data_IF_346210076162
#
_entry.id   IF_346210076162
#
_cell.length_a   1.000
_cell.length_b   1.000
_cell.length_c   1.000
_cell.angle_alpha   90.00
_cell.angle_beta   90.00
_cell.angle_gamma   90.00
#
_symmetry.space_group_name_H-M   'P 1'
#
loop_
_entity.id
_entity.type
_entity.pdbx_description
1 polymer ?
#
# COMPACT_ATOMS: atom_id res chain seq x y z
N UNK A 1 -2.94 25.19 -11.93
CA UNK A 1 -3.80 25.61 -10.66
C UNK A 1 -4.96 25.12 -10.09
N UNK A 2 -5.87 25.11 -11.40
CA UNK A 2 -7.28 24.31 -10.99
C UNK A 2 -7.51 22.46 -10.67
N UNK A 3 -6.23 22.00 -11.21
CA UNK A 3 -6.53 20.18 -10.77
C UNK A 3 -5.40 20.27 -9.41
N UNK A 4 -5.11 21.27 -8.64
CA UNK A 4 -4.94 20.79 -7.25
C UNK A 4 -5.43 21.40 -6.29
N UNK A 5 -6.74 22.39 -6.59
CA UNK A 5 -7.92 22.96 -6.20
C UNK A 5 -8.44 21.32 -5.73
N UNK A 6 -9.44 20.67 -7.12
CA UNK A 6 -9.76 19.89 -7.65
C UNK A 6 -9.46 18.15 -6.05
N UNK A 7 -8.12 17.85 -6.95
CA UNK A 7 -7.50 17.12 -6.05
C UNK A 7 -7.62 17.07 -4.33
N UNK A 8 -7.83 18.60 -4.00
CA UNK A 8 -7.96 18.54 -2.91
C UNK A 8 -9.12 18.58 -2.08
N UNK A 9 -10.29 18.72 -2.88
CA UNK A 9 -11.33 18.36 -2.38
C UNK A 9 -11.68 17.15 -1.48
N UNK A 10 -12.25 17.36 -0.17
CA UNK A 10 -12.55 16.17 0.79
C UNK A 10 -13.35 15.05 0.07
N UNK A 11 -14.11 15.25 -0.80
CA UNK A 11 -14.90 14.20 -1.55
C UNK A 11 -14.08 13.49 -2.57
N UNK A 12 -13.46 13.63 -3.89
CA UNK A 12 -12.48 13.52 -4.80
C UNK A 12 -11.20 12.95 -3.96
N UNK A 13 -10.36 13.01 -2.46
CA UNK A 13 -9.87 12.10 -2.08
C UNK A 13 -9.94 10.78 -1.52
N UNK A 14 -11.72 11.02 -0.83
CA UNK A 14 -12.19 10.12 -0.56
C UNK A 14 -12.22 8.64 -1.51
N UNK A 15 -13.21 9.22 -2.25
CA UNK A 15 -13.11 8.61 -4.23
C UNK A 15 -11.73 7.86 -4.38
N UNK A 16 -10.70 8.75 -4.92
CA UNK A 16 -9.56 8.45 -5.06
C UNK A 16 -8.72 7.27 -4.10
N UNK A 17 -8.90 7.75 -3.20
CA UNK A 17 -8.03 7.09 -2.30
C UNK A 17 -9.15 5.69 -1.79
N UNK A 18 -10.40 5.71 -2.13
CA UNK A 18 -11.03 4.60 -1.33
C UNK A 18 -10.78 3.61 -2.58
N UNK A 19 -10.43 4.31 -3.83
CA UNK A 19 -10.09 3.39 -5.06
C UNK A 19 -8.83 2.52 -4.94
N UNK A 20 -8.07 3.35 -4.38
CA UNK A 20 -6.55 2.44 -4.58
C UNK A 20 -6.53 1.77 -2.93
N UNK A 21 -7.77 1.92 -2.70
CA UNK A 21 -7.59 0.69 -1.39
C UNK A 21 -8.70 -0.40 -1.81
N UNK A 22 -9.22 -0.60 -2.50
CA UNK A 22 -9.96 -1.70 -3.24
C UNK A 22 -9.04 -2.10 -4.18
N UNK A 23 -8.71 -1.49 -4.92
CA UNK A 23 -7.52 -2.00 -5.91
C UNK A 23 -6.34 -3.18 -4.92
N UNK A 24 -5.74 -2.28 -4.12
CA UNK A 24 -5.02 -3.18 -3.09
C UNK A 24 -5.88 -3.94 -2.36
N UNK A 25 -6.96 -4.23 -1.91
CA UNK A 25 -7.36 -5.19 -1.20
C UNK A 25 -7.81 -6.12 -2.41
N UNK A 26 -7.92 -6.15 -3.45
CA UNK A 26 -8.18 -6.99 -4.94
C UNK A 26 -6.93 -7.46 -4.81
N UNK A 27 -5.46 -7.54 -4.47
CA UNK A 27 -4.42 -7.51 -4.90
C UNK A 27 -4.27 -9.17 -4.51
N UNK A 28 -4.89 -9.39 -3.07
CA UNK A 28 -3.76 -10.53 -2.45
C UNK A 28 -5.10 -11.80 -2.74
N UNK A 29 -6.37 -11.88 -2.83
CA UNK A 29 -7.04 -12.64 -3.59
C UNK A 29 -5.91 -13.38 -5.14
N UNK A 30 -6.14 -12.40 -6.06
CA UNK A 30 -5.13 -12.54 -7.20
C UNK A 30 -3.75 -12.74 -7.07
N UNK A 31 -3.02 -12.42 -5.97
CA UNK A 31 -1.91 -12.93 -6.00
C UNK A 31 -2.01 -14.55 -5.39
N UNK A 32 -3.14 -15.04 -4.73
CA UNK A 32 -3.09 -16.69 -4.46
C UNK A 32 -3.44 -17.02 -5.66
N UNK A 33 -4.42 -16.72 -6.32
CA UNK A 33 -4.91 -17.14 -7.79
C UNK A 33 -3.55 -17.11 -8.66
N UNK A 34 -2.93 -15.64 -8.51
CA UNK A 34 -1.43 -16.50 -9.59
C UNK A 34 -0.49 -16.93 -9.03
N UNK A 35 -0.50 -17.12 -7.33
CA UNK A 35 0.36 -18.54 -7.29
C UNK A 35 -0.17 -19.79 -7.65
N UNK A 36 -1.11 -19.85 -7.47
CA UNK A 36 -2.26 -20.96 -7.86
C UNK A 36 -1.87 -21.42 -9.87
N UNK A 37 -1.76 -20.63 -10.41
CA UNK A 37 -1.74 -21.13 -11.69
C UNK A 37 -0.53 -21.30 -12.16
N UNK A 38 0.56 -20.43 -11.84
CA UNK A 38 2.37 -20.97 -11.70
C UNK A 38 2.52 -22.05 -11.20
N UNK A 39 1.99 -22.66 -10.38
CA UNK A 39 2.27 -23.74 -9.35
C UNK A 39 3.45 -23.17 -8.24
N UNK A 40 3.19 -22.01 -7.58
CA UNK A 40 4.12 -21.49 -6.54
C UNK A 40 3.49 -21.77 -4.91
N UNK A 41 4.74 -22.84 -4.24
CA UNK A 41 4.18 -22.89 -2.85
C UNK A 41 4.50 -21.73 -1.61
N UNK A 42 3.84 -22.49 -0.70
CA UNK A 42 3.69 -21.57 0.42
C UNK A 42 5.60 -21.74 0.98
N UNK A 43 5.89 -22.33 0.32
CA UNK A 43 7.85 -22.58 1.05
C UNK A 43 8.86 -21.89 0.26
N UNK A 44 8.21 -21.57 -1.17
CA UNK A 44 8.90 -21.31 -2.11
C UNK A 44 9.22 -19.76 -2.32
N UNK A 45 9.98 -18.97 -1.92
CA UNK A 45 9.87 -17.54 -1.52
C UNK A 45 10.70 -16.78 -2.40
N UNK A 46 11.87 -17.88 -3.08
CA UNK A 46 12.33 -17.34 -4.54
C UNK A 46 11.54 -16.65 -5.22
N UNK A 47 10.42 -17.86 -5.67
CA UNK A 47 9.47 -17.37 -6.70
C UNK A 47 8.56 -16.72 -6.40
N UNK A 48 8.01 -16.56 -4.87
CA UNK A 48 7.03 -15.16 -4.85
C UNK A 48 7.91 -13.90 -5.21
N UNK A 49 9.28 -13.94 -4.95
CA UNK A 49 9.86 -12.86 -4.64
C UNK A 49 10.05 -11.96 -6.70
N UNK A 50 10.34 -13.68 -7.12
CA UNK A 50 10.38 -13.13 -8.60
C UNK A 50 8.96 -13.10 -9.43
N UNK A 51 8.02 -13.45 -8.64
CA UNK A 51 6.59 -13.20 -9.42
C UNK A 51 6.22 -11.71 -8.63
N UNK A 52 6.73 -11.36 -7.47
CA UNK A 52 6.41 -10.09 -6.86
C UNK A 52 7.11 -8.96 -7.85
N UNK A 53 8.70 -9.21 -8.34
CA UNK A 53 9.55 -8.47 -9.41
C UNK A 53 9.30 -8.65 -10.34
N UNK A 54 8.58 -9.36 -11.40
CA UNK A 54 8.14 -9.12 -11.97
C UNK A 54 6.49 -8.67 -12.46
N UNK A 55 6.00 -8.48 -11.43
CA UNK A 55 4.63 -7.70 -11.63
C UNK A 55 4.87 -6.31 -11.07
N UNK A 56 5.77 -5.89 -10.39
CA UNK A 56 6.56 -4.32 -10.11
C UNK A 56 7.49 -4.18 -10.88
N UNK A 57 8.10 -4.63 -11.70
CA UNK A 57 8.71 -4.02 -13.39
C UNK A 57 8.22 -3.72 -14.49
N UNK A 58 6.82 -4.82 -14.64
CA UNK A 58 5.87 -4.36 -15.58
C UNK A 58 4.90 -3.18 -14.56
N UNK A 59 4.55 -2.91 -13.63
CA UNK A 59 4.04 -2.02 -13.34
C UNK A 59 4.64 -0.80 -13.75
N UNK A 60 5.88 -0.80 -13.36
CA UNK A 60 6.57 0.51 -13.95
C UNK A 60 6.74 0.77 -15.14
N UNK A 61 6.91 -0.52 -15.93
CA UNK A 61 7.22 -0.16 -17.31
C UNK A 61 5.68 0.42 -17.80
N UNK A 62 4.21 -0.08 -17.27
CA UNK A 62 3.27 0.31 -17.84
C UNK A 62 2.91 2.03 -17.16
N UNK A 63 3.33 2.10 -16.01
CA UNK A 63 3.23 3.51 -15.65
C UNK A 63 4.29 4.65 -16.31
N UNK A 64 5.19 4.32 -16.76
CA UNK A 64 6.19 5.31 -17.56
C UNK A 64 5.57 5.15 -19.12
N UNK A 65 5.25 3.86 -19.60
CA UNK A 65 4.63 3.82 -21.34
C UNK A 65 3.56 4.97 -21.02
N UNK A 66 2.40 4.54 -20.56
CA UNK A 66 0.96 5.82 -19.94
C UNK A 66 1.69 7.34 -20.05
N UNK A 67 2.42 7.47 -18.82
CA UNK A 67 2.36 8.81 -18.73
C UNK A 67 3.54 9.33 -20.25
N UNK A 68 4.65 7.93 -21.23
CA UNK A 68 4.98 9.40 -22.28
C UNK A 68 4.22 9.05 -23.13
N UNK A 69 3.17 8.48 -23.11
CA UNK A 69 2.15 8.45 -24.05
C UNK A 69 0.96 9.88 -23.90
N UNK A 70 0.96 10.07 -22.91
CA UNK A 70 0.39 11.36 -22.33
C UNK A 70 0.51 12.53 -22.34
N UNK A 71 2.28 12.96 -22.35
CA UNK A 71 2.87 13.53 -22.65
C UNK A 71 3.55 14.14 -24.01
N UNK A 72 3.44 13.17 -24.86
CA UNK A 72 4.01 12.99 -26.19
C UNK A 72 5.29 13.14 -25.85
N UNK A 73 6.18 12.87 -25.40
CA UNK A 73 7.34 12.22 -25.18
C UNK A 73 7.98 11.46 -23.87
N UNK A 74 9.05 10.92 -23.98
CA UNK A 74 9.71 9.91 -22.99
C UNK A 74 9.68 10.71 -21.50
N UNK A 75 9.21 9.74 -20.32
CA UNK A 75 8.81 10.36 -18.91
C UNK A 75 10.02 9.81 -18.43
N UNK A 76 10.84 10.39 -17.96
CA UNK A 76 12.33 10.49 -17.48
C UNK A 76 12.09 11.10 -16.27
N UNK A 77 12.71 10.72 -14.97
CA UNK A 77 12.79 12.00 -14.22
C UNK A 77 14.07 12.72 -14.32
N UNK A 78 14.38 14.04 -13.47
CA UNK A 78 14.97 14.95 -13.45
C UNK A 78 16.19 14.02 -13.48
N UNK A 79 17.25 14.65 -13.57
CA UNK A 79 18.74 13.87 -13.54
C UNK A 79 18.96 13.99 -12.34
N UNK A 80 18.82 14.95 -11.42
CA UNK A 80 18.75 15.67 -10.11
C UNK A 80 17.65 14.58 -8.73
N UNK A 81 17.15 14.05 -9.42
CA UNK A 81 15.52 13.22 -9.04
C UNK A 81 16.01 12.02 -8.80
N UNK A 82 17.11 11.48 -10.11
CA UNK A 82 17.48 9.87 -9.67
C UNK A 82 17.86 9.52 -7.97
N UNK A 83 18.46 9.74 -7.37
CA UNK A 83 18.73 9.32 -5.78
C UNK A 83 17.72 9.14 -5.25
N UNK A 84 16.50 9.99 -5.40
CA UNK A 84 15.08 9.68 -4.46
C UNK A 84 14.26 9.22 -4.94
N UNK A 85 14.65 8.33 -6.55
CA UNK A 85 13.78 6.88 -7.42
C UNK A 85 14.62 6.19 -6.39
N UNK A 86 15.84 5.89 -6.41
CA UNK A 86 16.73 4.78 -5.79
C UNK A 86 16.41 4.27 -4.37
N UNK A 87 16.26 5.53 -3.61
CA UNK A 87 16.02 5.67 -2.02
C UNK A 87 14.34 5.38 -2.16
N UNK A 88 13.24 5.83 -3.20
CA UNK A 88 11.70 4.89 -3.07
C UNK A 88 11.74 3.36 -3.29
N UNK A 89 12.77 3.50 -4.27
CA UNK A 89 12.71 2.00 -4.95
C UNK A 89 12.95 1.24 -3.50
N UNK A 90 14.21 1.48 -2.76
CA UNK A 90 14.71 0.43 -1.40
C UNK A 90 13.96 0.35 -0.98
N UNK A 91 13.06 1.94 -0.61
CA UNK A 91 11.99 1.73 0.51
C UNK A 91 10.35 1.25 0.20
N UNK A 92 9.96 1.11 -0.42
CA UNK A 92 8.73 1.10 -1.22
C UNK A 92 8.22 -0.65 -1.65
N UNK A 93 9.86 -0.66 -2.61
CA UNK A 93 9.50 -2.44 -3.61
C UNK A 93 10.15 -3.26 -3.13
N UNK A 94 11.62 -2.61 -2.87
CA UNK A 94 12.41 -3.88 -2.00
C UNK A 94 12.44 -4.09 -0.98
N UNK A 95 12.76 -3.26 0.42
CA UNK A 95 12.62 -3.66 1.58
C UNK A 95 10.91 -3.96 1.72
N UNK A 96 10.04 -3.20 1.22
CA UNK A 96 8.70 -3.46 2.02
C UNK A 96 8.17 -4.91 1.16
N UNK A 97 8.68 -5.31 0.14
CA UNK A 97 8.28 -6.55 -0.63
C UNK A 97 8.94 -7.41 -0.39
N UNK A 98 10.28 -7.36 -0.30
CA UNK A 98 10.99 -8.71 0.47
C UNK A 98 10.63 -9.46 1.79
N UNK A 99 10.93 -8.57 2.40
CA UNK A 99 10.56 -8.65 4.12
C UNK A 99 8.91 -8.99 4.11
N UNK A 100 7.87 -8.34 3.17
CA UNK A 100 6.49 -8.95 3.15
C UNK A 100 6.49 -10.37 2.72
N UNK A 101 6.58 -10.87 1.77
CA UNK A 101 6.47 -12.14 1.17
C UNK A 101 6.96 -12.78 2.27
N UNK A 102 8.57 -13.14 2.69
CA UNK A 102 8.93 -14.18 3.70
C UNK A 102 8.45 -13.71 5.15
N UNK A 103 8.09 -12.61 5.81
CA UNK A 103 7.33 -12.44 6.53
C UNK A 103 5.75 -13.31 6.82
N UNK A 104 5.30 -13.21 5.62
CA UNK A 104 3.66 -13.52 5.57
C UNK A 104 3.68 -15.17 5.53
N UNK A 105 4.73 -15.75 4.74
CA UNK A 105 5.04 -17.10 4.88
C UNK A 105 5.21 -17.56 5.77
N UNK A 106 5.47 -16.82 7.08
CA UNK A 106 6.02 -17.64 8.58
C UNK A 106 5.03 -17.13 9.40
N UNK A 107 4.03 -16.04 8.99
CA UNK A 107 2.77 -15.36 10.12
C UNK A 107 1.40 -15.83 10.13
N UNK A 108 0.66 -16.25 11.40
CA UNK A 108 -1.17 -16.58 11.03
C UNK A 108 -0.95 -15.13 9.96
N UNK A 109 -1.81 -15.62 8.97
CA UNK A 109 -3.09 -14.37 8.15
C UNK A 109 -3.59 -13.41 8.78
N UNK A 110 -3.89 -13.44 9.82
CA UNK A 110 -4.60 -12.17 10.37
C UNK A 110 -4.04 -11.67 11.32
N UNK A 111 -2.39 -12.68 11.77
CA UNK A 111 -1.61 -11.32 12.63
C UNK A 111 -1.05 -10.35 11.55
N UNK A 112 -0.72 -11.48 10.40
CA UNK A 112 -0.08 -10.67 9.27
C UNK A 112 -0.75 -9.24 8.90
N UNK A 113 -2.17 -9.42 8.55
CA UNK A 113 -3.20 -8.35 7.97
C UNK A 113 -3.53 -7.29 9.44
N UNK A 114 -3.53 -8.01 10.80
CA UNK A 114 -3.20 -6.76 11.54
C UNK A 114 -2.51 -5.88 11.78
N UNK A 115 -0.73 -6.44 11.49
CA UNK A 115 0.44 -5.42 11.53
C UNK A 115 0.34 -4.88 10.17
N UNK A 116 -0.12 -5.08 9.10
CA UNK A 116 0.07 -4.54 7.86
C UNK A 116 -1.45 -3.04 8.39
N UNK A 117 -2.45 -3.59 8.69
CA UNK A 117 -3.05 -2.81 9.17
C UNK A 117 -2.57 -1.17 10.11
N UNK A 118 -1.86 -1.62 10.57
CA UNK A 118 -1.06 -0.23 11.32
C UNK A 118 -0.34 0.74 10.64
N UNK A 119 -0.32 0.13 9.27
CA UNK A 119 0.09 1.10 8.45
C UNK A 119 0.02 2.39 8.23
N UNK A 120 -1.53 2.16 8.09
CA UNK A 120 -2.39 3.88 8.09
C UNK A 120 -1.86 4.62 9.90
N UNK A 121 -1.62 4.19 10.69
CA UNK A 121 -1.26 5.08 11.85
C UNK A 121 0.22 5.31 11.73
N UNK A 122 0.93 4.17 11.48
CA UNK A 122 2.25 4.51 11.51
C UNK A 122 3.35 5.46 10.59
N UNK A 123 2.12 5.76 8.86
CA UNK A 123 2.38 6.43 8.61
C UNK A 123 2.00 8.17 9.02
N UNK A 124 1.45 8.17 9.43
CA UNK A 124 0.71 9.44 10.10
C UNK A 124 2.20 10.05 11.17
N UNK A 125 2.60 8.82 12.80
CA UNK A 125 3.36 8.97 13.16
C UNK A 125 4.65 9.65 12.32
N UNK A 126 5.10 8.96 11.18
CA UNK A 126 6.27 8.78 10.61
C UNK A 126 5.84 10.81 9.80
N UNK A 127 4.89 11.16 9.14
CA UNK A 127 5.21 11.92 8.81
C UNK A 127 4.88 13.21 9.88
N UNK A 128 4.60 13.06 10.73
CA UNK A 128 4.36 14.08 11.99
C UNK A 128 6.24 14.17 12.59
N UNK A 129 6.66 12.83 13.26
CA UNK A 129 7.81 12.75 14.19
C UNK A 129 9.06 12.34 13.34
N UNK A 130 8.96 11.97 12.13
CA UNK A 130 10.14 11.50 10.87
C UNK A 130 10.61 12.74 10.46
N UNK A 131 9.67 12.68 9.33
CA UNK A 131 9.40 14.11 8.10
C UNK A 131 8.97 15.47 8.52
N UNK A 132 8.24 15.34 10.13
CA UNK A 132 7.77 16.74 10.14
C UNK A 132 7.19 17.40 9.39
N UNK A 133 6.35 16.72 8.59
CA UNK A 133 5.62 17.19 7.38
C UNK A 133 4.12 17.87 7.75
N UNK A 134 3.63 17.41 9.15
CA UNK A 134 2.56 17.81 9.80
C UNK A 134 2.77 18.10 11.63
N UNK A 135 1.68 18.31 12.74
CA UNK A 135 1.94 18.25 13.81
C UNK A 135 0.81 16.82 13.77
N UNK A 136 1.53 16.33 15.16
CA UNK A 136 0.19 15.47 15.71
C UNK A 136 -0.49 16.09 16.47
N UNK A 137 -1.90 15.30 16.43
CA UNK A 137 -2.90 16.25 17.78
C UNK A 137 -3.80 15.11 18.22
N UNK A 138 -4.47 15.84 19.44
CA UNK A 138 -5.24 14.44 19.87
C UNK A 138 -6.58 13.72 19.09
N UNK A 139 -6.56 14.70 18.00
CA UNK A 139 -7.93 13.57 17.16
C UNK A 139 -6.96 13.26 16.30
N UNK A 140 -6.08 13.31 15.47
CA UNK A 140 -4.85 12.21 14.94
C UNK A 140 -4.56 11.08 15.80
N UNK A 141 -4.71 11.02 17.05
CA UNK A 141 -4.17 9.95 17.75
C UNK A 141 -5.22 9.16 18.39
N UNK A 142 -6.36 10.15 18.52
CA UNK A 142 -7.60 8.75 18.71
C UNK A 142 -8.01 8.17 17.20
N UNK A 143 -8.26 8.91 16.85
CA UNK A 143 -8.45 8.54 15.10
C UNK A 143 -7.75 7.25 15.03
N UNK A 144 -6.17 7.23 14.87
CA UNK A 144 -5.74 6.34 14.52
C UNK A 144 -5.66 5.17 15.24
N UNK A 145 -5.91 5.58 16.66
CA UNK A 145 -6.15 4.05 17.59
C UNK A 145 -7.47 3.65 17.13
N UNK A 146 -8.32 4.15 16.91
CA UNK A 146 -9.86 3.57 16.44
C UNK A 146 -9.70 2.76 15.40
N UNK A 147 -9.15 3.38 14.84
CA UNK A 147 -8.97 2.93 12.90
C UNK A 147 -8.06 1.25 13.61
N UNK A 148 -6.64 1.35 14.10
CA UNK A 148 -6.46 0.29 14.66
C UNK A 148 -7.21 -0.96 15.10
N UNK A 149 -7.86 -0.31 15.90
CA UNK A 149 -9.12 -1.29 17.05
C UNK A 149 -10.12 -2.28 15.67
N UNK A 150 -10.30 -1.33 14.82
CA UNK A 150 -11.36 -1.44 13.80
C UNK A 150 -10.27 -2.87 12.83
N UNK A 151 -9.35 -2.95 12.65
CA UNK A 151 -8.59 -3.25 11.80
C UNK A 151 -8.01 -5.02 12.25
N UNK A 152 -7.87 -4.88 13.96
CA UNK A 152 -7.84 -5.57 15.04
C UNK A 152 -8.84 -6.46 15.06
N UNK A 153 -10.56 -5.88 15.45
CA UNK A 153 -11.84 -6.42 15.26
C UNK A 153 -11.95 -7.41 13.85
N UNK A 154 -12.05 -6.53 12.43
CA UNK A 154 -12.23 -7.43 11.73
C UNK A 154 -11.29 -8.88 11.49
N UNK A 155 -9.73 -8.26 11.85
CA UNK A 155 -9.12 -9.85 11.71
C UNK A 155 -8.75 -10.74 12.93
N UNK A 156 -9.63 -10.35 13.88
CA UNK A 156 -10.07 -11.51 15.33
C UNK A 156 -10.60 -12.82 15.02
N UNK A 157 -9.50 -13.72 15.48
CA UNK A 157 -10.02 -15.39 14.73
C UNK A 157 -10.24 -15.90 16.51
N UNK A 158 -11.00 -17.09 16.36
CA UNK A 158 -11.37 -17.58 17.60
C UNK A 158 -9.98 -17.63 18.46
N UNK A 159 -9.13 -18.78 17.78
CA UNK A 159 -7.84 -18.90 18.38
C UNK A 159 -7.19 -17.49 19.13
N UNK A 160 -7.51 -16.32 18.60
CA UNK A 160 -6.93 -15.14 19.36
C UNK A 160 -5.40 -14.73 18.85
N UNK A 161 -4.24 -14.28 19.20
CA UNK A 161 -2.66 -14.12 19.33
C UNK A 161 -1.81 -15.27 19.60
N UNK A 162 -2.41 -16.30 19.80
CA UNK A 162 -1.67 -17.67 19.82
C UNK A 162 -0.53 -17.58 18.97
N UNK A 163 0.05 -18.24 20.18
CA UNK A 163 1.87 -17.97 19.68
C UNK A 163 2.57 -16.75 19.95
N UNK A 164 3.89 -16.76 20.38
CA UNK A 164 4.55 -16.09 20.44
C UNK A 164 5.15 -15.24 19.19
N UNK A 165 5.79 -14.07 18.95
CA UNK A 165 5.90 -13.33 18.37
C UNK A 165 7.20 -13.81 17.77
N UNK A 166 7.34 -14.36 15.97
CA UNK A 166 8.47 -14.73 15.60
C UNK A 166 8.83 -14.19 14.64
N UNK A 167 10.83 -13.34 14.68
CA UNK A 167 11.39 -12.55 14.18
C UNK A 167 11.32 -12.58 12.32
N UNK A 168 11.30 -13.79 12.06
CA UNK A 168 11.13 -13.81 10.87
C UNK A 168 9.84 -14.18 10.14
N UNK A 169 8.73 -14.08 10.83
CA UNK A 169 7.40 -13.95 10.29
C UNK A 169 6.90 -12.52 11.04
N UNK A 170 6.23 -11.96 12.29
CA UNK A 170 6.06 -11.21 12.79
C UNK A 170 6.97 -9.76 12.59
N UNK A 171 8.30 -10.35 12.90
CA UNK A 171 9.23 -8.82 12.69
C UNK A 171 9.35 -8.61 11.24
N UNK A 172 9.19 -9.63 10.19
CA UNK A 172 9.49 -9.25 8.98
C UNK A 172 8.31 -8.26 8.53
N UNK A 173 7.05 -8.62 8.92
CA UNK A 173 5.87 -8.03 8.33
C UNK A 173 6.16 -6.61 9.02
N UNK A 174 6.30 -6.28 10.29
CA UNK A 174 6.77 -4.98 10.94
C UNK A 174 7.68 -4.11 10.46
N UNK A 175 8.80 -5.08 9.61
CA UNK A 175 9.92 -4.13 8.92
C UNK A 175 9.45 -3.63 7.46
N UNK A 176 8.66 -4.60 6.63
CA UNK A 176 8.05 -4.26 5.47
C UNK A 176 6.46 -3.18 5.83
N UNK A 177 5.66 -2.69 7.10
CA UNK A 177 4.78 -2.28 7.32
C UNK A 177 5.74 -0.43 7.88
N UNK A 178 6.31 -0.93 8.53
CA UNK A 178 7.55 0.50 8.64
C UNK A 178 8.09 1.05 7.28
N UNK A 179 8.40 0.11 5.98
CA UNK A 179 9.19 0.55 4.82
C UNK A 179 8.38 1.24 4.48
N UNK A 180 6.52 0.80 4.33
CA UNK A 180 5.64 1.13 3.42
C UNK A 180 5.40 2.41 3.85
N UNK A 181 5.26 3.00 5.37
CA UNK A 181 4.92 3.98 5.79
C UNK A 181 6.03 5.05 5.38
N UNK A 182 7.28 5.12 5.67
CA UNK A 182 8.43 5.44 5.76
C UNK A 182 8.54 5.70 3.72
N UNK A 183 7.93 5.11 2.99
CA UNK A 183 7.47 4.84 1.18
C UNK A 183 6.71 6.27 1.70
N UNK A 184 5.55 6.76 2.18
CA UNK A 184 4.66 7.26 2.15
C UNK A 184 4.94 8.73 2.49
N UNK A 185 5.46 8.94 3.32
CA UNK A 185 6.39 10.38 3.37
C UNK A 185 7.60 10.60 2.94
N UNK A 186 8.53 9.83 2.08
CA UNK A 186 9.19 9.31 0.95
C UNK A 186 8.66 10.25 -0.55
N UNK A 187 7.33 9.59 -0.83
CA UNK A 187 6.32 10.10 -1.97
C UNK A 187 5.94 11.26 -1.50
N UNK A 188 5.83 12.23 -0.53
CA UNK A 188 4.98 13.13 -0.07
C UNK A 188 6.56 14.21 -0.23
N UNK A 189 7.46 13.83 0.27
CA UNK A 189 8.63 14.63 0.26
C UNK A 189 9.21 15.11 -1.10
N UNK A 190 9.48 13.99 -2.16
CA UNK A 190 9.91 13.86 -2.91
C UNK A 190 9.00 14.36 -4.28
N UNK A 191 7.63 13.52 -4.33
CA UNK A 191 6.99 14.50 -5.71
C UNK A 191 6.51 16.12 -5.35
N UNK A 192 7.31 16.53 -4.39
CA UNK A 192 7.19 18.45 -4.65
C UNK A 192 8.84 18.61 -5.65
N UNK A 193 9.62 17.32 -6.33
CA UNK A 193 10.90 18.09 -6.99
C UNK A 193 10.43 17.54 -8.42
N UNK A 194 9.69 16.15 -8.74
CA UNK A 194 9.66 15.68 -10.29
C UNK A 194 7.75 15.27 -10.33
N UNK A 195 7.36 14.71 -11.13
CA UNK A 195 6.28 14.26 -11.27
C UNK A 195 6.44 12.92 -10.59
N UNK A 196 4.99 12.51 -9.50
CA UNK A 196 5.06 11.34 -8.89
C UNK A 196 4.83 10.32 -9.50
N UNK A 197 3.89 10.35 -10.32
CA UNK A 197 3.93 9.61 -11.47
C UNK A 197 5.19 8.75 -12.33
N UNK A 198 6.00 9.47 -12.86
CA UNK A 198 7.53 9.21 -13.16
C UNK A 198 8.21 8.95 -12.07
N UNK A 199 7.99 9.35 -11.14
CA UNK A 199 8.94 8.44 -9.90
C UNK A 199 8.55 7.35 -9.46
N UNK A 200 7.37 7.23 -9.19
CA UNK A 200 6.61 5.81 -9.25
C UNK A 200 6.94 4.97 -10.06
N UNK A 201 7.03 5.00 -11.74
CA UNK A 201 6.98 4.05 -12.48
C UNK A 201 8.07 3.46 -12.36
N UNK A 202 9.13 4.49 -12.43
CA UNK A 202 10.91 4.49 -12.36
C UNK A 202 11.44 3.49 -11.16
N UNK A 203 10.79 3.72 -10.18
CA UNK A 203 11.22 2.72 -8.90
C UNK A 203 10.73 1.95 -8.57
N UNK A 204 9.58 1.54 -9.54
CA UNK A 204 8.97 0.13 -9.73
C UNK A 204 9.46 -0.59 -10.55
N UNK A 205 10.20 0.24 -11.93
CA UNK A 205 10.98 -0.50 -12.45
C UNK A 205 12.46 -1.32 -11.50
N UNK A 206 12.81 -0.30 -11.54
CA UNK A 206 14.66 -0.81 -10.74
C UNK A 206 14.43 -1.55 -9.62
N UNK A 207 12.95 -1.43 -8.37
CA UNK A 207 12.78 -2.44 -7.59
C UNK A 207 12.20 -4.03 -8.07
N UNK A 208 11.15 -3.66 -8.87
CA UNK A 208 10.86 -5.06 -9.77
C UNK A 208 11.87 -5.56 -10.04
N UNK A 209 13.25 -5.27 -10.85
CA UNK A 209 14.17 -5.63 -11.83
C UNK A 209 15.10 -6.13 -10.73
N UNK A 210 15.44 -5.77 -9.54
CA UNK A 210 16.08 -6.05 -8.90
C UNK A 210 15.64 -7.05 -8.05
N UNK A 211 14.28 -7.51 -7.73
CA UNK A 211 13.59 -8.66 -6.91
C UNK A 211 13.58 -9.86 -7.95
N UNK A 212 13.34 -9.17 -9.13
CA UNK A 212 12.98 -10.57 -10.13
C UNK A 212 14.36 -11.04 -10.17
N UNK A 213 15.86 -10.84 -10.42
CA UNK A 213 17.00 -10.65 -10.48
C UNK A 213 17.33 -11.65 -9.29
N UNK A 214 17.04 -11.16 -8.24
CA UNK A 214 17.43 -11.79 -7.04
C UNK A 214 16.49 -13.30 -6.86
N UNK A 215 15.54 -13.02 -7.03
CA UNK A 215 14.46 -13.93 -7.30
C UNK A 215 14.75 -15.29 -8.37
N UNK A 216 15.38 -14.86 -9.34
CA UNK A 216 15.57 -15.63 -10.34
C UNK A 216 17.12 -16.47 -9.63
N UNK A 217 18.18 -15.77 -9.49
CA UNK A 217 19.55 -16.12 -8.76
C UNK A 217 19.48 -16.70 -7.78
N UNK A 218 18.17 -16.40 -6.46
CA UNK A 218 17.72 -17.61 -5.67
C UNK A 218 17.11 -18.90 -6.33
N UNK A 219 16.98 -19.27 -7.56
CA UNK A 219 16.50 -20.40 -8.04
C UNK A 219 15.25 -20.41 -8.69
N UNK A 220 14.38 -19.23 -8.17
CA UNK A 220 12.82 -18.93 -8.27
C UNK A 220 12.60 -19.17 -10.20
N UNK A 221 11.41 -19.82 -10.36
CA UNK A 221 11.27 -19.81 -12.10
C UNK A 221 9.79 -19.62 -12.21
N UNK A 222 9.34 -18.78 -13.21
CA UNK A 222 7.90 -18.11 -13.33
C UNK A 222 7.58 -18.72 -14.72
N UNK A 223 6.87 -20.32 -15.17
CA UNK A 223 7.17 -20.71 -16.15
C UNK A 223 4.95 -21.12 -15.24
N UNK A 224 4.39 -21.24 -16.57
CA UNK A 224 3.38 -22.10 -16.48
C UNK A 224 2.55 -22.03 -18.00
N UNK A 225 2.07 -22.76 -17.95
CA UNK A 225 1.11 -23.53 -19.65
C UNK A 225 -0.26 -22.96 -19.42
N UNK A 226 -0.50 -22.68 -18.00
CA UNK A 226 -1.73 -21.39 -18.02
C UNK A 226 -1.80 -20.56 -18.65
N UNK A 227 -2.45 -20.07 -19.64
CA UNK A 227 -2.18 -18.62 -20.16
C UNK A 227 -3.17 -17.52 -19.52
N UNK A 228 -3.76 -18.32 -18.22
CA UNK A 228 -4.75 -17.24 -17.17
C UNK A 228 -3.35 -16.78 -16.13
N UNK A 229 -1.85 -16.94 -16.02
CA UNK A 229 -1.32 -17.06 -14.65
C UNK A 229 -0.67 -15.98 -15.59
N UNK A 230 -0.33 -15.62 -16.94
CA UNK A 230 -0.10 -14.64 -17.13
C UNK A 230 -1.16 -13.12 -17.34
N UNK A 231 -2.25 -13.79 -17.62
CA UNK A 231 -3.09 -12.34 -17.67
C UNK A 231 -3.69 -12.12 -15.93
N UNK A 232 -3.56 -13.06 -14.61
CA UNK A 232 -3.47 -12.59 -13.53
C UNK A 232 -2.46 -11.60 -13.17
N UNK A 233 -0.81 -12.28 -13.64
CA UNK A 233 -0.06 -11.30 -13.20
C UNK A 233 0.15 -9.73 -13.51
N UNK A 234 -0.41 -9.54 -15.40
CA UNK A 234 -1.07 -8.47 -15.94
C UNK A 234 -1.69 -7.21 -15.51
N UNK A 235 -3.09 -8.13 -14.83
CA UNK A 235 -4.18 -7.81 -14.00
C UNK A 235 -2.87 -7.17 -12.83
N UNK A 236 -1.95 -7.59 -12.08
CA UNK A 236 -1.82 -7.33 -10.79
C UNK A 236 -1.05 -6.19 -10.72
N UNK A 237 -0.26 -6.04 -12.50
CA UNK A 237 1.25 -5.14 -12.67
C UNK A 237 -0.25 -4.03 -13.31
N UNK A 238 -0.97 -4.13 -13.83
CA UNK A 238 -2.06 -2.65 -14.09
C UNK A 238 -2.54 -2.15 -12.72
N UNK A 239 -2.90 -2.86 -11.36
CA UNK A 239 -3.18 -2.48 -10.30
C UNK A 239 -2.49 -1.86 -9.56
N UNK A 240 -1.37 -2.34 -9.64
CA UNK A 240 0.10 -1.58 -9.32
C UNK A 240 0.05 -0.40 -9.82
N UNK A 241 0.04 0.10 -11.57
CA UNK A 241 0.57 0.86 -11.86
C UNK A 241 -0.89 1.90 -11.44
N UNK A 242 -1.70 1.91 -11.97
CA UNK A 242 -2.92 2.96 -11.58
C UNK A 242 -2.84 3.18 -9.88
N UNK A 243 -2.67 2.62 -8.90
CA UNK A 243 -3.12 2.71 -7.78
C UNK A 243 -1.89 3.26 -6.46
N UNK A 244 -1.00 3.12 -7.40
CA UNK A 244 0.24 3.67 -6.76
C UNK A 244 0.73 5.14 -7.25
N UNK A 245 0.14 5.23 -8.93
CA UNK A 245 0.37 6.74 -9.30
C UNK A 245 -0.57 7.55 -8.88
N UNK A 246 -2.19 7.23 -8.52
CA UNK A 246 -2.92 8.01 -7.83
C UNK A 246 -2.71 8.50 -6.99
N UNK A 247 -2.33 7.16 -5.87
CA UNK A 247 -1.48 7.64 -4.63
C UNK A 247 -0.41 8.96 -4.35
N UNK A 248 0.36 8.64 -4.94
CA UNK A 248 1.53 9.67 -5.09
C UNK A 248 1.04 11.11 -5.85
N UNK A 249 0.21 11.30 -6.68
CA UNK A 249 -0.66 12.05 -7.15
C UNK A 249 -1.56 12.61 -5.71
N UNK A 250 -2.06 11.69 -5.08
CA UNK A 250 -2.68 12.11 -3.66
C UNK A 250 -1.95 12.56 -2.81
N UNK A 251 -1.30 12.21 -2.49
CA UNK A 251 0.12 12.35 -1.05
C UNK A 251 0.99 13.76 -1.78
N UNK A 252 1.35 13.77 -3.08
CA UNK A 252 1.42 15.23 -3.20
C UNK A 252 1.02 16.70 -3.11
N UNK A 253 -0.69 16.55 -3.18
CA UNK A 253 -1.57 17.26 -2.95
C UNK A 253 -1.67 17.93 -1.65
N UNK A 254 -2.19 16.27 -0.84
CA UNK A 254 -2.86 16.39 0.34
C UNK A 254 -1.85 16.01 1.05
N UNK A 255 -2.00 16.27 2.78
CA UNK A 255 -1.43 16.13 3.90
C UNK A 255 -1.24 14.16 4.07
N UNK A 256 -0.44 13.57 4.60
CA UNK A 256 -0.14 12.26 4.44
C UNK A 256 -1.28 11.82 5.00
N UNK A 257 -1.52 12.32 6.62
CA UNK A 257 -2.69 12.02 7.54
C UNK A 257 -4.04 11.81 6.63
N UNK A 258 -4.80 12.69 5.78
CA UNK A 258 -5.80 12.69 5.20
C UNK A 258 -5.55 11.96 4.46
N UNK A 259 -4.57 11.16 3.85
CA UNK A 259 -4.82 10.36 2.85
C UNK A 259 -4.01 9.19 2.89
N UNK A 260 -3.24 8.93 4.07
CA UNK A 260 -2.84 7.54 4.79
C UNK A 260 -3.75 6.75 5.52
N UNK A 261 -4.98 7.62 6.19
CA UNK A 261 -6.52 6.69 7.12
C UNK A 261 -6.90 6.45 6.41
N UNK A 262 -7.33 6.59 4.70
CA UNK A 262 -8.14 5.37 3.87
C UNK A 262 -7.14 4.42 3.88
N UNK A 263 -5.85 3.72 3.75
CA UNK A 263 -5.79 2.37 4.27
C UNK A 263 -6.42 1.92 5.26
N UNK A 264 -6.76 2.22 6.07
CA UNK A 264 -7.51 1.31 7.15
C UNK A 264 -8.67 0.56 6.72
N UNK A 265 -9.12 1.06 4.91
CA UNK A 265 -10.31 0.37 4.81
C UNK A 265 -10.08 -0.92 3.32
N UNK A 266 -8.23 -0.81 3.13
CA UNK A 266 -7.58 -2.33 2.90
C UNK A 266 -8.17 -3.51 3.43
N UNK A 267 -8.01 -3.83 4.80
CA UNK A 267 -8.55 -4.78 5.02
C UNK A 267 -10.10 -5.11 4.65
N UNK A 268 -10.94 -4.37 5.12
CA UNK A 268 -12.03 -4.36 5.01
C UNK A 268 -12.64 -5.23 3.06
N UNK A 269 -11.69 -4.14 2.41
CA UNK A 269 -12.22 -4.74 0.48
C UNK A 269 -11.45 -6.12 0.74
N UNK A 270 -10.91 -6.42 1.45
CA UNK A 270 -9.83 -8.01 1.10
C UNK A 270 -10.35 -8.71 1.21
N UNK A 271 -10.96 -8.83 2.48
CA UNK A 271 -12.41 -9.85 3.06
C UNK A 271 -13.45 -9.74 2.38
N UNK A 272 -13.83 -8.92 1.89
CA UNK A 272 -15.16 -8.46 1.05
C UNK A 272 -14.95 -9.58 -0.38
N UNK A 273 -14.22 -8.84 -1.04
CA UNK A 273 -13.66 -9.46 -1.93
C UNK A 273 -12.99 -11.29 -1.76
N UNK A 274 -12.43 -11.35 -0.68
CA UNK A 274 -12.22 -13.26 -0.47
C UNK A 274 -13.30 -13.53 -0.59
N UNK A 275 -14.31 -13.17 0.35
CA UNK A 275 -15.69 -13.51 0.52
C UNK A 275 -16.50 -13.82 -0.77
N UNK A 276 -16.34 -12.80 -1.72
CA UNK A 276 -17.24 -12.92 -2.91
C UNK A 276 -16.29 -14.40 -4.05
N UNK A 277 -15.27 -14.13 -4.22
CA UNK A 277 -14.48 -14.23 -5.03
C UNK A 277 -13.77 -15.65 -4.43
N UNK A 278 -13.30 -16.18 -3.80
CA UNK A 278 -12.81 -17.97 -2.95
C UNK A 278 -13.59 -17.92 -1.77
N UNK A 279 -14.14 -17.91 -1.30
CA UNK A 279 -14.83 -18.46 -0.35
C UNK A 279 -16.18 -18.11 0.01
N UNK A 280 -17.38 -18.14 -0.36
CA UNK A 280 -18.93 -17.87 -0.33
C UNK A 280 -19.33 -18.63 0.89
N UNK A 281 -18.50 -20.02 1.40
CA UNK A 281 -19.60 -20.49 2.89
C UNK A 281 -18.34 -19.98 4.42
N UNK A 282 -18.20 -19.08 4.52
CA UNK A 282 -17.38 -18.47 5.64
C UNK A 282 -18.40 -18.12 6.28
N UNK A 283 -18.56 -19.06 7.81
CA UNK A 283 -19.36 -18.81 8.32
C UNK A 283 -18.93 -17.15 9.66
N UNK A 284 -18.52 -16.30 8.71
CA UNK A 284 -18.15 -15.35 9.79
C UNK A 284 -19.33 -14.33 9.79
N UNK A 285 -19.11 -13.58 11.28
CA UNK A 285 -20.04 -13.14 11.53
C UNK A 285 -20.42 -11.61 11.11
N UNK A 286 -21.50 -11.43 10.23
CA UNK A 286 -21.96 -10.11 9.65
C UNK A 286 -21.70 -8.77 9.97
N UNK A 287 -21.99 -9.13 11.41
CA UNK A 287 -22.11 -7.94 12.81
C UNK A 287 -20.56 -7.22 12.70
N UNK A 288 -19.73 -8.70 12.49
CA UNK A 288 -18.10 -8.18 13.07
C UNK A 288 -17.26 -7.31 11.96
N UNK A 289 -18.03 -7.44 10.46
CA UNK A 289 -17.61 -6.72 9.55
C UNK A 289 -17.96 -5.82 9.39
N UNK A 290 -19.46 -5.16 10.00
CA UNK A 290 -20.19 -4.30 10.18
C UNK A 290 -19.65 -2.99 11.25
N UNK A 291 -19.40 -4.10 12.41
CA UNK A 291 -18.63 -2.90 13.46
C UNK A 291 -17.39 -2.21 13.10
N UNK A 292 -16.26 -3.33 12.30
CA UNK A 292 -15.38 -3.07 12.00
C UNK A 292 -15.25 -1.80 10.78
N UNK A 293 -16.20 -1.87 9.71
CA UNK A 293 -16.07 -0.74 8.83
C UNK A 293 -17.29 0.96 9.78
N UNK A 294 -17.40 0.20 10.33
CA UNK A 294 -18.24 1.83 11.57
C UNK A 294 -17.10 2.23 11.98
N UNK A 295 -16.25 1.71 12.98
CA UNK A 295 -14.78 2.17 13.66
C UNK A 295 -13.84 2.53 12.15
N UNK A 296 -13.68 2.27 10.87
CA UNK A 296 -13.06 2.58 10.57
C UNK A 296 -13.24 3.93 9.87
N UNK A 297 -14.75 4.15 9.50
CA UNK A 297 -15.12 5.64 9.37
C UNK A 297 -15.25 6.54 10.27
N UNK A 298 -15.72 6.10 11.76
CA UNK A 298 -15.43 7.08 12.66
C UNK A 298 -13.65 7.74 12.66
N UNK A 299 -12.79 6.49 12.32
CA UNK A 299 -11.34 6.87 12.35
C UNK A 299 -11.18 7.81 11.07
N UNK A 300 -11.53 7.38 9.90
CA UNK A 300 -11.16 8.69 8.72
C UNK A 300 -11.85 10.02 9.15
N UNK A 301 -13.66 10.11 9.74
CA UNK A 301 -13.81 10.99 10.09
C UNK A 301 -12.89 11.96 11.41
N UNK A 302 -12.42 11.57 12.29
CA UNK A 302 -12.01 11.92 13.61
C UNK A 302 -10.44 12.49 12.50
N UNK A 303 -9.47 11.85 12.24
CA UNK A 303 -8.35 12.27 11.48
C UNK A 303 -8.52 13.20 10.74
N UNK A 304 -9.50 13.25 9.43
CA UNK A 304 -9.36 14.55 8.71
C UNK A 304 -10.19 15.80 10.01
N UNK A 305 -10.70 15.82 10.32
CA UNK A 305 -11.37 16.68 11.60
C UNK A 305 -9.75 17.50 12.53
N UNK A 306 -9.28 16.56 12.87
CA UNK A 306 -8.05 17.41 13.52
C UNK A 306 -6.86 17.94 12.37
N UNK A 307 -6.97 17.03 11.08
CA UNK A 307 -6.55 17.71 10.18
C UNK A 307 -6.94 19.09 9.24
N UNK A 308 -8.11 19.03 9.49
CA UNK A 308 -8.62 20.48 9.17
C UNK A 308 -8.61 21.95 10.08
N UNK A 309 -8.15 21.08 11.30
CA UNK A 309 -7.87 21.88 12.80
C UNK A 309 -6.88 22.29 12.77
N UNK A 310 -5.48 21.43 12.13
CA UNK A 310 -4.33 22.16 11.76
C UNK A 310 -4.35 22.86 10.71
N UNK A 311 -4.83 23.01 10.05
CA UNK A 311 -4.81 23.57 9.02
C UNK A 311 -5.48 25.00 9.52
N UNK A 312 -6.58 25.10 10.01
CA UNK A 312 -7.60 26.14 10.25
C UNK A 312 -6.34 27.45 11.61
N UNK A 313 -5.52 26.39 12.26
CA UNK A 313 -4.65 26.88 12.95
C UNK A 313 -3.45 27.96 12.36
N UNK A 314 -2.68 26.97 11.39
CA UNK A 314 -1.60 27.40 10.69
C UNK A 314 -1.68 28.72 9.68
N UNK A 315 -3.54 29.18 9.52
CA UNK A 315 -4.17 30.27 8.77
C UNK A 315 -4.07 31.38 9.06
N UNK A 316 -4.69 31.03 10.68
CA UNK A 316 -5.06 31.84 11.05
C UNK A 316 -4.04 32.46 12.23
N UNK A 317 -2.97 31.83 12.68
CA UNK A 317 -1.46 32.37 12.79
C UNK A 317 -0.35 33.21 11.80
N UNK A 318 -1.21 33.30 10.43
CA UNK A 318 -0.28 33.87 9.56
C UNK A 318 -0.94 35.32 8.98
N UNK A 319 -1.92 35.74 9.50
CA UNK A 319 -2.05 37.26 10.06
C UNK A 319 -2.42 37.66 11.16
#
# INVERSE_FOLDING_TARGET
MQNKQTLSKPLVVMLLAGLCCLLWGSAIPFINLGYRYFGVSAGDTATQILFGGCRFFLAGFLTILFESVARKSPAFPKRTSWGNVVKLSLAQTIIQYVFFYIGVAHTASAKGAIIQGLQAFTSILIACFIFRTERMNALKWIGGLIGVAGVVVVNWTKDGFGGGVRLIGEGFVIISMVASACSTGLIKKFGQFDSPVVMSGWQFMLGGAVMALGGFAAGGRLVSDNPMAYVVLLYLARLSAVAYSLWAVLLRVNPVSRVAVYTFLQPIFGVILSLLLVDRNSDAPLLRYAAALAMICVSIAVVNRGQRQEEAKIKGSAH
#
